data_IF_585797940337
#
_entry.id   IF_585797940337
#
_cell.length_a   1.000
_cell.length_b   1.000
_cell.length_c   1.000
_cell.angle_alpha   90.00
_cell.angle_beta   90.00
_cell.angle_gamma   90.00
#
_symmetry.space_group_name_H-M   'P 1'
#
loop_
_entity.id
_entity.type
_entity.pdbx_description
1 polymer ?
#
# COMPACT_ATOMS: atom_id res chain seq x y z
N UNK A 1 18.76 27.24 5.42
CA UNK A 1 17.43 27.77 4.89
C UNK A 1 16.43 27.23 4.75
N UNK A 2 15.17 28.18 6.18
CA UNK A 2 13.88 27.37 6.38
C UNK A 2 13.32 27.14 4.90
N UNK A 3 12.58 26.25 4.54
CA UNK A 3 11.76 26.04 3.67
C UNK A 3 10.59 26.35 4.17
N UNK A 4 9.87 27.15 3.58
CA UNK A 4 8.56 28.03 3.73
C UNK A 4 7.66 26.80 3.41
N UNK A 5 7.80 25.46 4.60
CA UNK A 5 6.07 25.09 4.60
C UNK A 5 4.99 25.56 5.06
N UNK A 6 4.36 25.41 3.84
CA UNK A 6 3.18 26.15 4.28
C UNK A 6 1.91 25.45 4.53
N UNK A 7 1.91 23.69 4.21
CA UNK A 7 1.06 22.33 5.26
C UNK A 7 1.50 21.86 5.37
N UNK A 8 1.28 21.08 6.65
CA UNK A 8 1.91 19.93 7.20
C UNK A 8 0.45 19.03 7.78
N UNK A 9 0.23 17.68 6.95
CA UNK A 9 -0.92 16.95 7.48
C UNK A 9 -0.19 15.78 7.96
N UNK A 10 -0.78 15.11 9.35
CA UNK A 10 -0.58 13.90 10.25
C UNK A 10 -1.45 13.15 9.06
N UNK A 11 -0.16 12.21 8.95
CA UNK A 11 -0.60 10.91 8.10
C UNK A 11 -0.42 9.13 9.08
N UNK A 12 -1.85 8.65 9.54
CA UNK A 12 -2.02 7.78 10.48
C UNK A 12 -1.91 5.88 9.55
N UNK A 13 -1.36 5.47 9.71
CA UNK A 13 -1.12 4.08 9.24
C UNK A 13 -0.62 3.91 7.69
N UNK A 14 0.41 4.61 7.21
CA UNK A 14 1.15 4.90 5.99
C UNK A 14 2.01 3.45 6.24
N UNK A 15 1.50 2.30 5.48
CA UNK A 15 2.43 1.18 5.14
C UNK A 15 3.85 1.43 4.44
N UNK A 16 4.34 2.49 5.03
CA UNK A 16 5.74 3.21 4.20
C UNK A 16 6.54 1.77 5.15
N UNK A 17 6.29 1.38 6.06
CA UNK A 17 7.23 -0.07 6.87
C UNK A 17 6.87 -1.64 5.88
N UNK A 18 8.14 -1.38 5.12
CA UNK A 18 8.30 -2.61 4.20
C UNK A 18 7.75 -4.10 4.88
N UNK A 19 7.71 -4.10 6.12
CA UNK A 19 7.75 -5.16 6.90
C UNK A 19 6.07 -5.14 7.89
N UNK A 20 5.61 -4.20 7.29
CA UNK A 20 4.16 -4.79 7.87
C UNK A 20 3.78 -4.54 9.50
N UNK A 21 4.77 -4.68 10.74
CA UNK A 21 4.80 -4.61 11.70
C UNK A 21 4.23 -3.14 12.27
N UNK A 22 3.68 -2.24 11.83
CA UNK A 22 2.41 -1.52 12.04
C UNK A 22 2.86 0.14 11.54
N UNK A 23 1.86 0.65 10.64
CA UNK A 23 1.61 1.53 10.25
C UNK A 23 1.97 2.90 11.08
N UNK A 24 3.04 3.32 11.11
CA UNK A 24 3.36 4.39 12.15
C UNK A 24 2.81 5.43 11.91
N UNK A 25 2.64 6.13 12.54
CA UNK A 25 2.01 7.25 12.42
C UNK A 25 3.19 8.61 11.95
N UNK A 26 3.24 8.96 11.30
CA UNK A 26 3.94 10.11 10.87
C UNK A 26 3.58 11.42 10.30
N UNK A 27 4.26 12.14 10.03
CA UNK A 27 4.04 13.92 9.69
C UNK A 27 4.72 13.85 8.31
N UNK A 28 3.63 14.42 7.70
CA UNK A 28 4.34 14.65 6.19
C UNK A 28 3.85 16.07 5.69
N UNK A 29 5.27 16.41 5.62
CA UNK A 29 5.52 18.18 5.25
C UNK A 29 5.36 18.35 3.76
N UNK A 30 4.22 18.94 3.00
CA UNK A 30 3.57 19.28 2.17
C UNK A 30 4.10 20.37 1.50
N UNK A 31 4.55 21.01 0.06
CA UNK A 31 4.41 22.57 -0.27
C UNK A 31 3.35 22.42 -1.39
N UNK A 32 2.22 23.40 -0.54
CA UNK A 32 1.12 23.30 -0.88
C UNK A 32 0.98 24.18 -2.08
N UNK A 33 1.90 25.13 -2.64
CA UNK A 33 1.92 25.71 -4.07
C UNK A 33 2.62 24.88 -5.17
N UNK A 34 3.40 23.42 -4.84
CA UNK A 34 3.67 22.90 -5.72
C UNK A 34 2.78 21.22 -5.51
N UNK A 35 2.05 21.06 -4.67
CA UNK A 35 1.72 19.98 -4.28
C UNK A 35 2.31 18.87 -4.12
N UNK A 36 3.30 18.56 -3.43
CA UNK A 36 4.69 17.82 -3.22
C UNK A 36 5.13 17.57 -1.78
N UNK A 37 4.92 16.58 -1.68
CA UNK A 37 5.92 16.30 -0.27
C UNK A 37 7.08 16.95 0.20
N UNK A 38 7.71 17.62 1.00
CA UNK A 38 8.89 18.11 1.16
C UNK A 38 9.57 17.45 1.99
N UNK A 39 9.44 16.39 3.39
CA UNK A 39 9.56 15.98 4.23
C UNK A 39 8.76 15.32 4.47
N UNK A 40 8.83 13.79 5.40
CA UNK A 40 8.43 12.57 5.86
C UNK A 40 9.25 12.72 7.33
N UNK A 41 8.69 12.77 8.58
CA UNK A 41 9.02 12.88 10.32
C UNK A 41 7.98 12.20 11.08
N UNK A 42 9.17 11.38 12.07
CA UNK A 42 8.05 10.55 12.65
C UNK A 42 6.81 11.88 13.21
N UNK A 43 6.34 11.11 14.18
CA UNK A 43 4.72 11.81 14.48
C UNK A 43 5.59 11.96 15.98
N UNK A 44 5.23 13.01 16.63
CA UNK A 44 5.40 13.48 18.25
C UNK A 44 4.03 13.21 18.58
N UNK A 45 3.69 12.26 19.92
CA UNK A 45 2.19 12.20 20.33
C UNK A 45 2.37 13.73 21.45
N UNK A 46 3.48 13.42 21.96
CA UNK A 46 3.56 14.49 22.96
C UNK A 46 3.04 16.26 22.98
N UNK A 47 3.31 16.47 21.67
CA UNK A 47 3.03 17.75 20.70
C UNK A 47 1.88 17.99 20.65
N UNK A 48 0.85 16.90 20.75
CA UNK A 48 -0.78 17.16 20.61
C UNK A 48 -1.72 16.67 21.68
N UNK A 49 -0.80 16.21 22.41
CA UNK A 49 -1.86 14.71 23.57
C UNK A 49 -0.76 15.13 24.78
N UNK A 50 -1.00 15.18 26.43
CA UNK A 50 -0.48 14.86 27.38
C UNK A 50 0.02 13.35 27.59
N UNK A 51 0.64 12.86 28.28
CA UNK A 51 0.94 11.99 29.21
C UNK A 51 -0.11 10.62 29.23
N UNK A 52 -0.97 11.75 29.92
CA UNK A 52 -2.55 11.52 30.94
C UNK A 52 -3.67 10.91 29.89
N UNK A 53 -3.23 11.46 28.96
CA UNK A 53 -4.36 11.17 27.78
C UNK A 53 -3.92 10.40 26.70
N UNK A 54 -2.70 10.14 26.62
CA UNK A 54 -2.29 9.00 25.62
C UNK A 54 -2.53 7.30 26.94
N UNK A 55 -2.72 7.64 27.77
CA UNK A 55 -2.76 6.11 29.29
C UNK A 55 -1.39 5.61 28.46
N UNK A 56 -0.29 6.05 28.43
CA UNK A 56 0.59 4.83 27.85
C UNK A 56 1.22 3.95 29.46
N UNK A 57 1.15 3.21 28.83
CA UNK A 57 1.78 1.72 29.32
C UNK A 57 3.04 2.24 30.00
N UNK A 58 2.64 1.64 32.00
CA UNK A 58 4.35 1.78 32.57
C UNK A 58 4.38 0.41 33.13
N UNK A 59 5.78 -0.11 33.43
CA UNK A 59 5.76 -1.59 33.52
C UNK A 59 7.46 -0.77 35.00
N UNK A 60 7.16 -1.39 35.86
CA UNK A 60 8.15 -1.06 36.85
C UNK A 60 8.78 -2.62 37.29
N UNK A 61 10.15 -3.15 37.23
CA UNK A 61 10.85 -4.19 37.35
C UNK A 61 12.45 -4.01 37.86
N UNK A 62 12.88 -4.81 38.15
CA UNK A 62 14.39 -5.11 39.07
C UNK A 62 14.51 -3.60 39.20
N UNK A 63 13.75 -2.81 39.91
CA UNK A 63 14.68 -0.99 40.11
C UNK A 63 14.87 -0.26 38.57
N UNK A 64 13.69 -0.80 37.71
CA UNK A 64 13.82 0.01 36.50
C UNK A 64 12.45 0.52 36.19
N UNK A 65 11.87 1.21 35.60
CA UNK A 65 10.83 2.18 34.62
C UNK A 65 10.73 1.78 33.29
N UNK A 66 10.15 1.07 32.99
CA UNK A 66 10.07 1.09 31.56
C UNK A 66 8.45 1.68 30.64
N UNK A 67 8.34 2.47 30.15
CA UNK A 67 7.91 3.16 29.42
C UNK A 67 7.66 3.72 27.92
N UNK A 68 6.41 3.95 27.06
CA UNK A 68 7.08 3.96 25.85
C UNK A 68 7.36 5.28 25.13
N UNK A 69 7.94 5.26 24.43
CA UNK A 69 8.66 6.59 23.64
C UNK A 69 7.93 7.32 23.44
N UNK A 70 7.05 8.92 23.16
CA UNK A 70 6.19 9.22 22.88
C UNK A 70 6.39 9.67 21.31
N UNK A 71 7.55 9.21 20.80
CA UNK A 71 8.02 9.62 19.08
C UNK A 71 7.26 8.24 18.17
N UNK A 72 6.98 8.16 16.98
CA UNK A 72 6.93 7.04 16.58
C UNK A 72 8.47 6.84 15.94
N UNK A 73 9.02 5.29 15.78
CA UNK A 73 9.88 4.91 15.14
C UNK A 73 9.47 4.91 14.43
N UNK A 74 9.58 5.36 12.81
CA UNK A 74 9.90 4.88 11.61
C UNK A 74 11.62 4.54 11.22
N UNK A 75 10.95 3.99 10.04
CA UNK A 75 12.48 2.87 9.18
C UNK A 75 12.85 4.15 8.06
N UNK A 76 14.12 4.33 8.41
CA UNK A 76 15.13 5.04 7.63
C UNK A 76 14.47 4.60 5.89
N UNK A 77 14.48 3.64 5.51
CA UNK A 77 13.79 3.90 4.23
C UNK A 77 12.44 4.72 3.72
N UNK A 78 11.02 4.48 4.96
CA UNK A 78 10.17 5.01 4.87
C UNK A 78 10.59 7.01 4.85
N UNK A 79 11.66 7.07 5.52
CA UNK A 79 11.85 8.47 5.38
C UNK A 79 12.02 9.43 4.21
N UNK A 80 13.22 8.08 3.08
CA UNK A 80 13.19 8.35 1.83
C UNK A 80 12.08 8.17 0.93
N UNK A 81 10.97 7.77 1.39
CA UNK A 81 9.49 7.55 0.48
C UNK A 81 9.50 8.37 -0.86
N UNK A 82 9.33 9.76 -0.19
CA UNK A 82 9.48 11.14 -1.24
C UNK A 82 9.80 10.47 -1.99
N UNK A 83 11.25 10.17 -2.52
CA UNK A 83 11.94 10.15 -3.68
C UNK A 83 11.24 8.81 -4.82
N UNK A 84 10.20 7.75 -4.22
CA UNK A 84 9.80 6.97 -4.58
C UNK A 84 8.39 7.91 -5.49
N UNK A 85 8.30 8.36 -4.49
CA UNK A 85 6.44 9.04 -5.30
C UNK A 85 6.88 9.55 -6.38
N UNK A 86 7.98 10.49 -6.28
CA UNK A 86 8.74 11.30 -7.31
C UNK A 86 9.48 10.31 -8.17
N UNK A 87 9.64 9.62 -8.83
CA UNK A 87 10.66 9.07 -9.45
C UNK A 87 9.95 8.52 -10.52
N UNK A 88 10.85 9.40 -11.86
CA UNK A 88 10.58 9.17 -13.16
C UNK A 88 10.46 7.18 -13.38
N UNK A 89 11.48 6.48 -12.78
CA UNK A 89 10.49 4.87 -13.21
C UNK A 89 9.20 4.35 -12.62
N UNK A 90 8.49 4.97 -11.96
CA UNK A 90 7.27 5.21 -11.49
C UNK A 90 6.28 4.88 -12.76
N UNK A 91 4.96 3.56 -12.47
CA UNK A 91 4.65 3.79 -13.26
C UNK A 91 3.18 4.80 -12.64
N UNK A 92 2.74 5.94 -13.38
CA UNK A 92 1.83 6.67 -13.07
C UNK A 92 0.28 6.49 -13.25
N UNK A 93 0.29 4.96 -14.41
CA UNK A 93 -1.11 5.12 -15.17
C UNK A 93 -1.39 3.67 -15.18
N UNK A 94 -2.31 3.00 -15.55
CA UNK A 94 -2.45 1.76 -16.10
C UNK A 94 -1.92 1.45 -17.19
N UNK A 95 -1.32 0.79 -17.24
CA UNK A 95 -0.62 0.42 -18.41
C UNK A 95 -1.20 -1.91 -19.18
N UNK A 96 -1.10 -1.42 -20.23
CA UNK A 96 -1.47 -2.90 -21.13
C UNK A 96 -0.31 -2.72 -21.84
N UNK A 97 -0.11 -4.15 -22.26
CA UNK A 97 0.90 -4.45 -23.55
C UNK A 97 0.39 -4.02 -24.78
N UNK A 98 1.07 -3.76 -25.55
CA UNK A 98 0.78 -3.35 -26.91
C UNK A 98 0.43 -4.31 -27.69
N UNK A 99 0.45 -5.63 -27.54
CA UNK A 99 0.75 -6.81 -28.70
C UNK A 99 -0.55 -8.04 -27.71
N UNK A 100 -0.77 -7.21 -26.61
CA UNK A 100 -2.17 -8.26 -25.84
C UNK A 100 -3.63 -7.51 -26.17
N UNK A 101 -4.64 -8.50 -26.71
CA UNK A 101 -5.89 -8.03 -26.61
C UNK A 101 -6.67 -9.19 -25.79
N UNK A 102 -7.57 -9.05 -24.64
CA UNK A 102 -8.14 -9.75 -24.20
C UNK A 102 -9.11 -10.54 -24.83
N UNK A 103 -9.76 -10.39 -26.26
CA UNK A 103 -10.50 -10.57 -26.94
C UNK A 103 -9.62 -11.45 -28.37
N UNK A 104 -8.62 -11.18 -28.56
CA UNK A 104 -8.24 -11.52 -29.50
C UNK A 104 -5.99 -12.43 -29.15
N UNK A 105 -5.05 -11.63 -30.05
CA UNK A 105 -3.97 -12.13 -29.46
C UNK A 105 -3.71 -11.81 -28.43
N UNK A 106 -3.64 -12.83 -27.14
CA UNK A 106 -2.83 -12.78 -25.47
C UNK A 106 -0.90 -12.79 -26.17
N UNK A 107 -0.34 -13.22 -26.93
CA UNK A 107 0.62 -12.77 -27.10
C UNK A 107 1.10 -13.34 -25.57
N UNK A 108 1.47 -14.71 -25.12
CA UNK A 108 2.19 -14.79 -23.65
C UNK A 108 3.69 -15.07 -23.92
N UNK A 109 4.16 -15.65 -25.42
CA UNK A 109 5.72 -15.66 -25.23
C UNK A 109 6.23 -14.44 -25.44
N UNK A 110 5.30 -13.00 -25.76
CA UNK A 110 6.11 -11.95 -25.27
C UNK A 110 5.88 -11.16 -24.01
N UNK A 111 5.89 -11.75 -23.10
CA UNK A 111 6.20 -11.43 -21.89
C UNK A 111 7.41 -11.17 -21.14
N UNK A 112 7.28 -10.19 -20.68
CA UNK A 112 8.51 -9.32 -20.14
C UNK A 112 9.59 -8.63 -21.59
N UNK A 113 9.22 -8.79 -22.89
CA UNK A 113 9.78 -8.47 -23.99
C UNK A 113 8.96 -7.06 -24.88
N UNK A 114 7.53 -7.19 -24.61
CA UNK A 114 6.82 -6.40 -25.14
C UNK A 114 6.92 -4.77 -24.63
N UNK A 115 6.75 -3.80 -25.62
CA UNK A 115 5.79 -2.54 -25.28
C UNK A 115 4.86 -2.40 -24.21
N UNK A 116 4.24 -1.17 -23.86
CA UNK A 116 3.33 -0.83 -23.37
C UNK A 116 2.12 -0.01 -23.50
N UNK A 117 1.42 0.19 -23.59
CA UNK A 117 0.58 1.50 -23.92
C UNK A 117 -0.04 1.94 -22.58
N UNK A 118 -0.21 3.30 -22.75
CA UNK A 118 -1.41 3.66 -21.25
C UNK A 118 -2.36 3.10 -21.79
N UNK A 119 -3.40 2.97 -21.05
CA UNK A 119 -5.04 3.08 -21.06
C UNK A 119 -5.44 3.64 -19.67
N UNK A 120 -6.77 4.06 -20.26
CA UNK A 120 -7.55 4.51 -19.09
C UNK A 120 -8.66 3.88 -17.92
N UNK A 121 -8.21 4.16 -16.52
CA UNK A 121 -8.70 3.47 -15.42
C UNK A 121 -9.89 2.05 -16.03
N UNK A 122 -10.96 3.22 -16.36
CA UNK A 122 -12.59 2.43 -17.17
C UNK A 122 -11.87 1.04 -17.88
N UNK A 123 -10.91 1.36 -18.62
CA UNK A 123 -10.54 0.45 -19.71
C UNK A 123 -9.45 -0.33 -18.96
N UNK A 124 -8.87 -0.45 -17.78
CA UNK A 124 -8.46 -1.03 -17.21
C UNK A 124 -9.24 -1.84 -16.34
N UNK A 125 -10.24 -1.41 -15.60
CA UNK A 125 -11.48 -1.79 -14.95
C UNK A 125 -12.23 -3.30 -15.40
N UNK A 126 -12.68 -2.20 -17.23
CA UNK A 126 -13.75 -3.42 -17.70
C UNK A 126 -12.73 -4.21 -17.96
N UNK A 127 -11.71 -4.27 -18.56
CA UNK A 127 -10.68 -5.70 -18.90
C UNK A 127 -10.45 -6.72 -17.85
N UNK A 128 -10.27 -6.47 -16.74
CA UNK A 128 -10.20 -7.18 -15.54
C UNK A 128 -11.40 -8.00 -14.82
N UNK A 129 -12.78 -7.32 -15.03
CA UNK A 129 -13.65 -7.45 -14.59
C UNK A 129 -14.67 -8.43 -16.21
N UNK A 130 -14.19 -8.41 -16.89
CA UNK A 130 -14.22 -9.11 -17.81
C UNK A 130 -13.27 -10.53 -18.42
N UNK A 131 -12.19 -9.96 -17.97
CA UNK A 131 -11.56 -11.92 -17.53
C UNK A 131 -11.60 -12.20 -15.97
N UNK A 132 -12.12 -11.60 -15.45
CA UNK A 132 -13.15 -12.25 -14.26
C UNK A 132 -14.26 -13.55 -14.55
N UNK A 133 -14.76 -12.86 -15.00
CA UNK A 133 -16.20 -13.03 -15.57
C UNK A 133 -16.07 -14.35 -16.52
N UNK A 134 -15.09 -14.16 -17.60
CA UNK A 134 -14.83 -15.64 -18.72
C UNK A 134 -14.42 -16.76 -18.08
N UNK A 135 -13.34 -16.21 -17.12
CA UNK A 135 -12.84 -17.50 -16.44
C UNK A 135 -13.59 -18.24 -15.73
N UNK A 136 -14.46 -17.50 -14.90
CA UNK A 136 -16.01 -18.21 -13.96
C UNK A 136 -17.07 -18.63 -15.24
N UNK A 137 -17.16 -18.25 -16.37
CA UNK A 137 -17.97 -19.30 -17.05
C UNK A 137 -17.59 -20.14 -17.83
N UNK A 138 -16.49 -19.91 -18.24
CA UNK A 138 -15.51 -21.12 -19.02
C UNK A 138 -14.62 -22.08 -18.21
N UNK A 139 -14.28 -21.82 -16.95
CA UNK A 139 -13.60 -22.76 -15.54
C UNK A 139 -14.68 -23.03 -14.69
N UNK A 140 -14.35 -22.23 -13.63
CA UNK A 140 -14.56 -22.35 -12.29
C UNK A 140 -14.40 -21.25 -11.72
N UNK A 141 -14.93 -20.56 -10.45
CA UNK A 141 -14.63 -19.38 -9.41
C UNK A 141 -12.86 -20.13 -9.19
N UNK A 142 -13.07 -21.35 -8.49
CA UNK A 142 -11.43 -22.12 -8.26
C UNK A 142 -10.52 -21.86 -9.32
N UNK A 143 -10.34 -21.39 -10.32
CA UNK A 143 -9.49 -21.28 -11.53
C UNK A 143 -8.92 -19.47 -11.20
N UNK A 144 -9.18 -18.96 -10.48
CA UNK A 144 -8.53 -17.66 -10.36
C UNK A 144 -8.23 -18.55 -8.54
N UNK A 145 -6.73 -18.20 -8.75
CA UNK A 145 -5.97 -18.13 -7.43
C UNK A 145 -5.58 -16.72 -7.00
N UNK A 146 -5.80 -16.43 -6.08
CA UNK A 146 -5.26 -14.90 -5.22
C UNK A 146 -4.44 -15.35 -4.29
N UNK A 147 -3.44 -14.84 -4.46
CA UNK A 147 -2.06 -15.12 -3.88
C UNK A 147 -2.27 -13.44 -2.70
N UNK A 148 -2.23 -13.57 -1.22
CA UNK A 148 -2.24 -12.86 -0.56
C UNK A 148 -1.14 -13.00 0.78
N UNK A 149 -0.78 -11.46 1.25
CA UNK A 149 0.50 -11.51 2.16
C UNK A 149 0.14 -10.50 3.05
N UNK A 150 0.73 -10.60 3.97
CA UNK A 150 0.34 -9.71 4.99
C UNK A 150 1.35 -8.29 5.78
N UNK A 151 2.19 -8.61 4.65
CA UNK A 151 3.23 -7.32 4.82
C UNK A 151 2.82 -5.78 4.34
N UNK A 152 2.79 -4.67 5.00
CA UNK A 152 2.21 -3.31 5.03
C UNK A 152 1.27 -2.73 4.63
N UNK A 153 0.24 -3.73 5.13
CA UNK A 153 -1.21 -3.71 5.83
C UNK A 153 -1.15 -2.11 6.79
N UNK A 154 -1.70 -1.42 5.97
CA UNK A 154 -2.32 0.13 6.47
C UNK A 154 -3.44 0.02 6.94
N UNK A 155 -4.73 -0.99 6.81
CA UNK A 155 -6.05 -1.31 6.65
C UNK A 155 -6.72 -1.66 5.56
N UNK A 156 -8.36 -1.33 5.30
CA UNK A 156 -8.56 -1.98 4.63
C UNK A 156 -8.46 -1.54 2.94
N UNK A 157 -7.97 -0.63 2.68
CA UNK A 157 -7.75 -0.27 1.04
C UNK A 157 -6.60 -0.90 0.81
N UNK A 158 -4.97 -1.10 1.95
CA UNK A 158 -4.03 -1.31 1.37
C UNK A 158 -3.60 -2.92 2.09
N UNK A 159 -4.60 -3.09 2.65
CA UNK A 159 -4.22 -4.60 3.24
C UNK A 159 -4.44 -5.82 2.26
N UNK A 160 -3.79 -6.39 1.99
CA UNK A 160 -3.61 -7.41 1.24
C UNK A 160 -4.58 -8.57 1.03
N UNK A 161 -5.38 -8.63 2.39
CA UNK A 161 -6.23 -9.77 1.87
C UNK A 161 -7.89 -9.10 2.31
N UNK A 162 -7.78 -7.83 2.09
CA UNK A 162 -8.93 -6.48 1.72
C UNK A 162 -9.88 -6.84 0.80
N UNK A 163 -9.47 -5.22 -0.03
CA UNK A 163 -10.33 -5.26 -1.03
C UNK A 163 -10.45 -6.31 -2.10
N UNK A 164 -9.44 -7.21 -2.56
CA UNK A 164 -9.42 -8.34 -3.60
C UNK A 164 -10.01 -9.29 -3.08
N UNK A 165 -10.10 -9.65 -2.05
CA UNK A 165 -10.67 -11.24 -1.48
C UNK A 165 -12.24 -10.72 -1.43
N UNK A 166 -12.41 -9.90 -1.20
CA UNK A 166 -14.04 -9.33 -1.29
C UNK A 166 -14.51 -9.48 -2.41
N UNK A 167 -13.83 -8.41 -3.41
CA UNK A 167 -14.49 -8.51 -5.08
C UNK A 167 -14.35 -9.24 -5.27
N UNK A 168 -13.57 -11.16 -5.19
CA UNK A 168 -13.68 -12.05 -5.64
C UNK A 168 -14.64 -13.25 -4.99
N UNK A 169 -14.80 -12.62 -3.75
CA UNK A 169 -16.04 -13.21 -3.03
C UNK A 169 -17.14 -12.98 -3.97
N UNK A 170 -17.45 -11.73 -3.93
CA UNK A 170 -18.71 -11.07 -4.47
C UNK A 170 -18.99 -11.34 -5.96
N UNK A 171 -17.75 -12.02 -6.28
CA UNK A 171 -17.83 -12.59 -7.51
C UNK A 171 -18.56 -13.77 -8.21
N UNK A 172 -18.42 -15.14 -6.73
CA UNK A 172 -18.49 -16.24 -6.85
C UNK A 172 -17.37 -16.68 -6.21
N UNK A 173 -16.22 -16.68 -5.73
CA UNK A 173 -15.06 -16.93 -4.78
C UNK A 173 -14.08 -17.44 -6.14
N UNK A 174 -12.94 -17.91 -5.48
CA UNK A 174 -11.65 -17.98 -5.44
C UNK A 174 -10.90 -19.52 -5.34
N UNK A 175 -9.83 -19.61 -5.38
CA UNK A 175 -8.77 -20.42 -4.72
C UNK A 175 -7.54 -19.24 -4.12
N UNK A 176 -7.83 -19.46 -2.64
CA UNK A 176 -7.41 -18.82 -1.95
C UNK A 176 -5.74 -19.25 -1.58
N UNK A 177 -4.65 -18.77 -1.91
CA UNK A 177 -3.46 -19.29 -1.48
C UNK A 177 -3.27 -19.15 0.09
N UNK A 178 -3.21 -20.62 0.90
CA UNK A 178 -3.46 -20.04 2.64
C UNK A 178 -1.91 -19.65 3.31
N UNK A 179 -1.62 -19.03 4.13
CA UNK A 179 -0.35 -18.40 4.01
C UNK A 179 0.83 -19.32 3.92
N UNK A 180 1.44 -18.36 3.73
CA UNK A 180 3.47 -18.95 3.48
C UNK A 180 3.72 -19.64 4.73
N UNK A 181 4.29 -21.22 4.72
CA UNK A 181 4.74 -22.01 5.65
C UNK A 181 6.16 -21.52 6.50
N UNK A 182 6.28 -20.25 6.06
CA UNK A 182 8.11 -19.70 6.17
C UNK A 182 7.57 -18.63 6.94
N UNK A 183 6.47 -17.86 7.58
CA UNK A 183 5.67 -16.64 8.07
C UNK A 183 5.12 -16.59 8.72
#
# INVERSE_FOLDING_TARGET
MASNVKGTSIVKGLGFDSFGLGANACTVDIDEEQDKIIRIRPFHFDEHQTPEELNAWKIEARGKTFEPGFKTLISPLSLCYKKRVYSKNRIPYPMKRVDWDPHGERNPQNRGTSGYVRISWDEAANIVAEEIKRIHDEYHPSAILCEIDGHGETKIVHAAHGCITKLLDLCGGFTLQARQPDS
#
